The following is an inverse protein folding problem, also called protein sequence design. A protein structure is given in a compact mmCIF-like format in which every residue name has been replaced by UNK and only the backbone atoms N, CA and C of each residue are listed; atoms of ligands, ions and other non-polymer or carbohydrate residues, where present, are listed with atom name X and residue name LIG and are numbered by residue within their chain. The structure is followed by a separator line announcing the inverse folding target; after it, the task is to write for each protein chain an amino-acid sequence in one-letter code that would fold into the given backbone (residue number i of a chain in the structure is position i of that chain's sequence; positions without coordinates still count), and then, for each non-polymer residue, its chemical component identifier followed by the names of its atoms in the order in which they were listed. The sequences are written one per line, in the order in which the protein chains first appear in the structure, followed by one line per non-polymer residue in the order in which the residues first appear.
data_IF_250815740688
#
_entry.id   IF_250815740688
#
_cell.length_a   1.000
_cell.length_b   1.000
_cell.length_c   1.000
_cell.angle_alpha   90.00
_cell.angle_beta   90.00
_cell.angle_gamma   90.00
#
_symmetry.space_group_name_H-M   'P 1'
#
loop_
_entity.id
_entity.type
_entity.pdbx_description
1 polymer ?
#
# COMPACT_ATOMS: atom_id res chain seq x y z
N UNK A 1 -43.27 -8.34 24.51
CA UNK A 1 -42.24 -7.12 24.67
C UNK A 1 -41.47 -7.05 23.84
N UNK A 2 -41.16 -6.44 22.91
CA UNK A 2 -40.15 -6.96 21.42
C UNK A 2 -38.81 -5.83 22.16
N UNK A 3 -37.75 -7.05 22.45
CA UNK A 3 -36.27 -6.75 22.46
C UNK A 3 -35.03 -7.19 21.36
N UNK A 4 -35.99 -6.71 20.56
CA UNK A 4 -35.31 -7.16 19.02
C UNK A 4 -34.68 -6.13 18.67
N UNK A 5 -35.41 -4.37 18.88
CA UNK A 5 -34.47 -3.13 18.11
C UNK A 5 -33.30 -2.86 18.60
N UNK A 6 -32.92 -3.12 20.36
CA UNK A 6 -31.50 -2.19 21.05
C UNK A 6 -30.73 -3.57 20.36
N UNK A 7 -30.48 -4.74 20.47
CA UNK A 7 -29.65 -5.12 19.64
C UNK A 7 -28.63 -4.85 18.65
N UNK A 8 -29.81 -4.52 17.62
CA UNK A 8 -29.63 -3.96 15.82
C UNK A 8 -28.64 -2.71 16.79
N UNK A 9 -29.21 -1.75 17.17
CA UNK A 9 -28.46 -0.56 17.43
C UNK A 9 -26.67 -0.81 18.22
N UNK A 10 -26.76 -1.42 19.13
CA UNK A 10 -25.48 -1.96 19.49
C UNK A 10 -24.44 -2.60 18.56
N UNK A 11 -25.33 -3.73 17.36
CA UNK A 11 -24.61 -3.99 16.40
C UNK A 11 -24.09 -3.07 15.48
N UNK A 12 -24.51 -2.23 15.12
CA UNK A 12 -24.55 -1.03 14.12
C UNK A 12 -23.44 -0.36 14.90
N UNK A 13 -23.77 0.29 16.02
CA UNK A 13 -22.43 0.84 16.74
C UNK A 13 -20.84 -0.26 16.68
N UNK A 14 -21.21 -1.54 17.15
CA UNK A 14 -19.96 -2.31 17.36
C UNK A 14 -19.14 -2.03 15.71
N UNK A 15 -19.81 -1.95 14.78
CA UNK A 15 -19.54 -2.19 13.54
C UNK A 15 -18.83 -0.87 13.05
N UNK A 16 -19.35 0.48 13.22
CA UNK A 16 -18.93 1.40 13.23
C UNK A 16 -17.64 1.63 14.09
N UNK A 17 -17.43 1.25 14.94
CA UNK A 17 -16.20 1.22 15.80
C UNK A 17 -15.04 0.20 15.29
N UNK A 18 -15.62 -0.75 14.58
CA UNK A 18 -14.65 -1.60 14.08
C UNK A 18 -14.03 -0.95 12.92
N UNK A 19 -14.69 -0.11 11.90
CA UNK A 19 -13.98 0.75 10.91
C UNK A 19 -13.33 2.02 10.97
N UNK A 20 -13.28 1.99 12.45
CA UNK A 20 -12.11 3.04 12.81
C UNK A 20 -10.60 2.44 13.22
N UNK A 21 -10.17 1.26 12.71
CA UNK A 21 -8.53 0.85 12.41
C UNK A 21 -9.00 -0.37 11.15
N UNK A 22 -9.30 0.63 10.02
CA UNK A 22 -9.20 0.01 8.77
C UNK A 22 -7.78 0.41 8.28
N UNK A 23 -7.02 -0.90 8.07
CA UNK A 23 -5.98 -1.08 7.31
C UNK A 23 -5.99 -1.08 5.86
N UNK A 24 -5.35 -0.56 4.86
CA UNK A 24 -5.89 -1.40 3.26
C UNK A 24 -5.12 -2.48 3.33
N UNK A 25 -5.73 -3.08 2.80
CA UNK A 25 -5.30 -4.55 2.32
C UNK A 25 -5.52 -4.67 0.74
N UNK A 26 -4.95 -6.32 0.21
CA UNK A 26 -4.82 -6.53 -1.32
C UNK A 26 -3.80 -5.56 -1.94
N UNK A 27 -2.82 -4.87 -1.50
CA UNK A 27 -1.46 -4.38 -1.71
C UNK A 27 -0.52 -5.41 -2.17
N UNK A 28 -0.25 -5.21 -3.78
CA UNK A 28 1.18 -5.71 -4.02
C UNK A 28 1.77 -4.51 -4.40
N UNK A 29 2.88 -5.20 -3.95
CA UNK A 29 4.42 -3.64 -4.59
C UNK A 29 5.25 -4.51 -5.06
N UNK A 30 5.49 -3.97 -6.35
CA UNK A 30 6.89 -4.32 -7.37
C UNK A 30 7.98 -4.95 -6.38
N UNK A 31 8.14 -3.71 -5.79
CA UNK A 31 9.89 -4.30 -5.11
C UNK A 31 9.96 -4.05 -3.13
N UNK A 32 10.74 -4.29 -2.86
CA UNK A 32 10.34 -4.27 -1.47
C UNK A 32 10.59 -2.68 -0.56
N UNK A 33 11.67 -1.68 -1.94
CA UNK A 33 11.40 -0.14 -0.89
C UNK A 33 9.88 0.45 -1.44
N UNK A 34 9.47 0.12 -2.30
CA UNK A 34 7.98 0.72 -2.96
C UNK A 34 6.93 -0.21 -2.10
N UNK A 35 6.86 -1.66 -1.37
CA UNK A 35 6.36 -2.00 -0.26
C UNK A 35 6.45 -0.91 1.04
N UNK A 36 7.90 -0.38 1.57
CA UNK A 36 8.00 0.14 2.66
C UNK A 36 7.00 1.12 2.51
N UNK A 37 7.30 1.81 1.49
CA UNK A 37 6.31 3.63 1.20
C UNK A 37 5.05 2.98 1.17
N UNK A 38 4.69 2.24 0.93
CA UNK A 38 3.22 1.85 1.10
C UNK A 38 2.94 1.20 2.19
N UNK A 39 3.54 0.92 2.88
CA UNK A 39 3.45 0.21 4.79
C UNK A 39 3.18 1.52 5.23
N UNK A 40 3.92 2.74 4.90
CA UNK A 40 3.93 3.92 5.85
C UNK A 40 3.21 4.98 5.41
N UNK A 41 2.26 4.24 4.24
CA UNK A 41 1.01 5.18 4.25
C UNK A 41 0.04 4.37 4.86
N UNK A 42 0.28 3.54 5.72
CA UNK A 42 -0.90 2.66 6.14
C UNK A 42 -1.38 1.12 5.24
N UNK A 43 -1.30 0.93 4.00
CA UNK A 43 -1.04 -0.64 3.95
C UNK A 43 -0.55 -1.83 4.74
N UNK A 44 -1.28 -2.49 5.08
CA UNK A 44 -0.85 -3.85 5.80
C UNK A 44 -1.12 -5.11 4.93
N UNK A 45 -0.46 -5.89 5.22
CA UNK A 45 -0.08 -7.44 4.84
C UNK A 45 0.20 -7.31 2.96
N UNK A 46 1.61 -6.18 3.15
CA UNK A 46 2.01 -5.78 1.81
C UNK A 46 2.82 -7.25 0.99
N UNK A 47 2.29 -7.16 -0.19
CA UNK A 47 2.89 -8.60 -1.11
C UNK A 47 4.00 -7.97 -1.73
N UNK A 48 5.23 -8.13 -1.67
CA UNK A 48 5.96 -7.34 -2.48
C UNK A 48 6.60 -8.97 -3.59
N UNK A 49 6.33 -8.24 -4.71
CA UNK A 49 6.44 -9.17 -5.99
C UNK A 49 8.07 -9.67 -6.42
N UNK A 50 9.36 -8.74 -6.34
CA UNK A 50 10.39 -8.98 -6.58
C UNK A 50 11.11 -9.41 -4.99
N UNK A 51 11.73 -10.06 -5.20
CA UNK A 51 12.65 -10.77 -3.84
C UNK A 51 13.29 -10.17 -2.98
N UNK A 52 13.57 -10.00 -1.87
CA UNK A 52 14.38 -9.17 -0.94
C UNK A 52 15.85 -9.60 -1.39
N UNK A 53 16.09 -10.80 -1.53
CA UNK A 53 17.49 -11.23 -1.83
C UNK A 53 18.12 -10.90 -3.56
N UNK A 54 17.37 -10.09 -4.38
CA UNK A 54 17.67 -9.92 -5.57
C UNK A 54 18.63 -8.39 -5.53
N UNK A 55 19.92 -8.33 -6.18
CA UNK A 55 20.52 -7.73 -5.78
C UNK A 55 20.09 -6.17 -6.98
N UNK A 56 19.36 -6.53 -8.31
CA UNK A 56 18.58 -5.28 -8.72
C UNK A 56 17.08 -5.93 -8.88
N UNK A 57 16.62 -5.66 -7.96
CA UNK A 57 15.01 -5.90 -7.75
C UNK A 57 14.61 -5.31 -9.08
N UNK A 58 14.56 -4.34 -9.84
CA UNK A 58 14.02 -3.54 -10.83
C UNK A 58 13.91 -4.66 -11.90
N UNK A 59 14.94 -5.27 -12.27
CA UNK A 59 15.18 -5.87 -13.17
C UNK A 59 14.64 -7.78 -13.05
N UNK A 60 13.90 -8.00 -11.98
CA UNK A 60 13.70 -9.31 -11.89
C UNK A 60 12.68 -9.80 -12.67
N UNK A 61 12.64 -11.40 -12.84
CA UNK A 61 11.44 -11.62 -14.11
C UNK A 61 9.89 -12.28 -12.79
N UNK A 62 8.75 -11.90 -13.44
CA UNK A 62 7.92 -12.31 -12.71
C UNK A 62 7.87 -13.83 -12.58
N UNK A 63 7.52 -14.54 -12.33
CA UNK A 63 6.53 -15.64 -11.96
C UNK A 63 5.10 -15.92 -12.63
N UNK A 64 4.76 -17.00 -12.42
CA UNK A 64 3.33 -17.11 -13.04
C UNK A 64 2.17 -16.72 -11.77
N UNK A 65 2.54 -17.28 -10.06
CA UNK A 65 2.14 -16.93 -9.27
C UNK A 65 1.98 -15.28 -9.01
N UNK A 66 2.94 -14.49 -9.59
CA UNK A 66 2.76 -13.28 -9.33
C UNK A 66 1.61 -12.58 -10.25
N UNK A 67 1.05 -12.73 -11.46
CA UNK A 67 0.25 -13.19 -11.97
C UNK A 67 -1.04 -13.10 -11.52
N UNK A 68 -1.22 -14.07 -10.65
CA UNK A 68 -2.22 -14.14 -9.89
C UNK A 68 -2.58 -12.76 -8.53
N UNK A 69 -1.28 -13.08 -7.82
CA UNK A 69 -1.38 -11.92 -6.75
C UNK A 69 -1.70 -10.53 -7.42
N UNK A 70 -1.60 -10.48 -8.69
CA UNK A 70 -1.72 -8.81 -9.16
C UNK A 70 -3.06 -8.64 -9.95
N UNK A 71 -3.91 -9.53 -10.28
CA UNK A 71 -4.77 -9.62 -10.39
C UNK A 71 -5.74 -9.87 -9.36
N UNK A 72 -5.73 -10.58 -8.41
CA UNK A 72 -6.21 -10.34 -6.99
C UNK A 72 -5.83 -9.23 -6.20
N UNK A 73 -5.14 -8.10 -6.63
CA UNK A 73 -4.77 -6.92 -5.86
C UNK A 73 -6.07 -5.52 -6.35
N UNK A 74 -6.01 -5.09 -4.89
CA UNK A 74 -6.64 -4.03 -4.63
C UNK A 74 -5.92 -3.19 -5.62
N UNK A 75 -4.73 -2.85 -5.29
CA UNK A 75 -3.81 -1.62 -5.78
C UNK A 75 -2.17 -2.40 -5.92
N UNK A 76 -1.82 -1.92 -7.10
CA UNK A 76 -0.36 -2.58 -7.65
C UNK A 76 0.67 -1.40 -7.34
N UNK A 77 1.51 -1.21 -6.67
CA UNK A 77 2.38 -0.05 -6.39
C UNK A 77 3.57 -0.34 -6.98
N UNK A 78 4.48 0.74 -7.82
CA UNK A 78 5.41 0.35 -8.36
C UNK A 78 6.15 1.84 -8.68
N UNK A 79 7.22 1.82 -9.41
CA UNK A 79 8.58 2.93 -9.03
C UNK A 79 8.04 3.54 -10.44
N UNK A 80 7.60 2.80 -11.97
CA UNK A 80 7.64 2.97 -12.86
C UNK A 80 8.62 2.75 -14.09
N UNK A 81 9.76 2.36 -13.52
CA UNK A 81 10.93 1.70 -14.36
C UNK A 81 11.04 0.13 -14.50
N UNK A 82 10.51 -0.37 -13.31
CA UNK A 82 10.23 -2.04 -13.65
C UNK A 82 9.77 -2.70 -15.06
N UNK A 83 10.42 -2.69 -15.98
CA UNK A 83 10.65 -3.33 -17.39
C UNK A 83 9.30 -4.65 -16.96
N UNK A 84 9.00 -5.82 -15.51
CA UNK A 84 8.37 -6.79 -15.59
C UNK A 84 7.25 -6.15 -15.71
N UNK A 85 6.66 -4.92 -14.48
CA UNK A 85 5.05 -4.47 -14.70
C UNK A 85 4.93 -4.03 -16.15
N UNK A 86 5.62 -3.24 -16.88
CA UNK A 86 5.42 -3.29 -17.95
C UNK A 86 4.79 -4.54 -19.14
N UNK A 87 5.47 -5.30 -18.64
CA UNK A 87 5.09 -6.77 -19.04
C UNK A 87 4.03 -7.38 -19.12
N UNK A 88 3.75 -7.72 -17.49
CA UNK A 88 2.98 -7.73 -16.57
C UNK A 88 1.31 -6.72 -17.17
N UNK A 89 1.56 -5.49 -17.46
CA UNK A 89 0.40 -4.55 -18.14
C UNK A 89 0.24 -5.15 -19.34
N UNK A 90 1.11 -5.05 -20.12
CA UNK A 90 0.86 -5.78 -21.75
C UNK A 90 0.22 -7.03 -21.76
N UNK A 91 0.44 -7.86 -20.95
CA UNK A 91 -0.31 -8.87 -20.97
C UNK A 91 -1.27 -9.32 -20.34
N UNK A 92 -1.67 -8.13 -19.58
CA UNK A 92 -3.44 -8.14 -18.78
C UNK A 92 -3.19 -6.78 -18.63
N UNK A 93 -4.12 -6.47 -19.50
CA UNK A 93 -4.26 -4.79 -19.58
C UNK A 93 -5.07 -4.43 -18.46
N UNK A 94 -5.89 -5.16 -18.11
CA UNK A 94 -6.98 -4.66 -16.90
C UNK A 94 -6.13 -4.36 -15.70
N UNK A 95 -5.03 -5.04 -15.55
CA UNK A 95 -4.26 -4.39 -14.17
C UNK A 95 -4.15 -2.70 -14.41
N UNK A 96 -4.21 -2.28 -15.13
CA UNK A 96 -3.74 -0.96 -15.55
C UNK A 96 -3.95 0.49 -14.10
N UNK A 97 -5.64 -0.39 -14.44
CA UNK A 97 -6.43 0.53 -13.55
C UNK A 97 -6.06 0.25 -11.91
N UNK A 98 -5.54 -0.63 -11.86
CA UNK A 98 -4.71 -1.07 -10.12
C UNK A 98 -3.36 -0.50 -10.21
N UNK A 99 -2.54 -0.13 -11.41
CA UNK A 99 -1.37 0.76 -11.02
C UNK A 99 -0.92 2.38 -10.30
N UNK A 100 -0.32 2.26 -9.41
CA UNK A 100 -0.33 3.43 -8.82
C UNK A 100 1.53 3.48 -8.83
N UNK A 101 1.64 4.57 -9.17
CA UNK A 101 3.06 5.02 -9.19
C UNK A 101 3.53 5.81 -8.35
N UNK A 102 4.66 5.35 -8.07
CA UNK A 102 5.37 6.33 -6.66
C UNK A 102 6.86 6.57 -7.19
N UNK A 103 7.43 7.12 -6.94
CA UNK A 103 8.39 8.11 -6.87
C UNK A 103 9.64 7.45 -5.49
N UNK A 104 10.92 6.94 -5.98
CA UNK A 104 11.82 6.21 -4.92
C UNK A 104 12.58 6.96 -4.17
N UNK A 105 12.52 8.30 -4.79
CA UNK A 105 13.73 8.98 -4.36
C UNK A 105 13.87 8.90 -2.39
N UNK A 106 14.99 8.82 -2.27
CA UNK A 106 14.96 8.30 -0.99
C UNK A 106 15.60 9.92 0.07
N UNK A 107 14.55 10.89 -0.01
CA UNK A 107 14.47 11.93 0.60
C UNK A 107 13.46 12.23 1.56
N UNK A 108 13.50 13.31 2.42
CA UNK A 108 12.51 13.02 3.57
C UNK A 108 10.94 13.91 2.85
N UNK A 109 10.90 14.85 2.22
CA UNK A 109 10.12 15.37 1.24
C UNK A 109 9.39 14.54 0.39
N UNK A 110 9.82 13.23 -0.42
CA UNK A 110 9.59 12.38 -1.18
C UNK A 110 8.48 11.08 -0.53
N UNK A 111 9.38 11.02 0.34
CA UNK A 111 8.77 9.90 1.25
C UNK A 111 7.58 10.20 2.13
N UNK A 112 7.19 11.49 2.68
CA UNK A 112 5.81 12.21 3.04
C UNK A 112 5.04 12.30 2.23
N UNK A 113 5.20 13.10 1.22
CA UNK A 113 4.84 13.18 -0.54
C UNK A 113 3.99 11.91 -0.92
N UNK A 114 5.17 10.77 -1.25
CA UNK A 114 4.62 9.73 -1.53
C UNK A 114 3.60 9.02 -0.69
N UNK A 115 3.81 8.63 0.23
CA UNK A 115 2.99 8.28 1.80
C UNK A 115 1.76 9.20 2.08
N UNK A 116 1.77 10.25 1.60
CA UNK A 116 0.36 10.89 1.94
C UNK A 116 -0.43 10.70 0.40
N UNK A 117 0.32 10.79 -0.62
CA UNK A 117 -0.27 10.24 -1.73
C UNK A 117 -1.35 8.68 -1.70
N UNK A 118 -0.74 8.23 -1.25
CA UNK A 118 -0.90 6.44 -1.07
C UNK A 118 -2.10 6.80 0.15
N UNK A 119 -2.00 7.18 1.24
CA UNK A 119 -2.88 7.58 2.19
C UNK A 119 -3.94 7.65 1.93
N UNK A 120 -3.86 8.95 1.26
CA UNK A 120 -5.26 9.58 0.64
C UNK A 120 -6.03 8.54 -0.22
N UNK A 121 -5.20 7.27 -0.71
CA UNK A 121 -6.12 6.58 -2.02
C UNK A 121 -6.42 5.11 -1.20
N UNK A 122 -5.80 4.56 0.10
CA UNK A 122 -5.90 3.97 0.35
C UNK A 122 -6.70 3.91 1.93
N UNK A 123 -7.64 5.29 2.17
CA UNK A 123 -8.04 5.95 3.13
C UNK A 123 -7.41 6.09 4.65
N UNK A 124 -6.01 5.46 4.45
CA UNK A 124 -5.44 5.70 5.83
C UNK A 124 -4.71 6.88 6.77
N UNK A 125 -5.28 7.76 6.04
CA UNK A 125 -4.58 9.36 6.46
C UNK A 125 -4.31 9.34 7.64
N UNK A 126 -5.40 9.18 8.87
CA UNK A 126 -4.85 9.15 10.51
C UNK A 126 -3.55 8.33 10.65
N UNK A 127 -3.42 6.86 10.43
CA UNK A 127 -1.99 6.04 10.12
C UNK A 127 -1.14 6.79 9.55
N UNK A 128 -0.93 7.22 8.23
CA UNK A 128 -0.05 8.11 7.63
C UNK A 128 0.44 9.61 8.18
N UNK A 129 -0.10 10.29 8.97
CA UNK A 129 -0.04 11.34 9.60
C UNK A 129 1.09 10.88 11.33
N UNK A 130 0.75 9.51 11.68
CA UNK A 130 1.11 9.08 12.68
C UNK A 130 2.88 9.10 12.25
N UNK A 131 2.99 8.46 11.05
CA UNK A 131 3.78 7.74 11.07
C UNK A 131 4.66 9.35 10.65
N UNK A 132 4.27 9.87 9.49
CA UNK A 132 5.06 11.21 9.36
C UNK A 132 5.28 12.28 11.07
N UNK A 133 4.83 12.46 12.00
CA UNK A 133 5.41 12.80 12.86
C UNK A 133 6.53 12.39 13.46
N UNK A 134 6.10 10.87 13.80
CA UNK A 134 7.29 10.32 14.03
C UNK A 134 8.73 10.52 13.34
N UNK A 135 8.59 10.14 11.75
CA UNK A 135 9.99 10.23 10.77
C UNK A 135 10.02 11.55 11.05
N UNK A 136 9.52 12.84 10.83
CA UNK A 136 10.21 14.10 11.21
C UNK A 136 11.02 14.50 11.88
N UNK A 137 10.77 13.91 12.82
CA UNK A 137 11.18 14.27 14.68
C UNK A 137 12.84 13.13 14.62
N UNK A 138 12.31 11.42 13.88
CA UNK A 138 13.65 11.26 13.14
C UNK A 138 14.61 11.67 12.53
N UNK A 139 14.22 12.07 11.47
CA UNK A 139 15.11 13.25 10.47
C UNK A 139 15.82 14.45 10.98
N UNK A 140 14.86 15.18 11.92
CA UNK A 140 15.33 15.95 12.92
C UNK A 140 16.07 16.16 14.00
N UNK A 141 16.13 14.86 14.02
CA UNK A 141 17.60 14.45 15.45
C UNK A 141 19.09 13.75 14.65
N UNK A 142 19.10 14.17 13.39
CA UNK A 142 20.35 13.87 12.43
C UNK A 142 20.82 14.98 11.80
N UNK A 143 20.36 16.37 12.16
CA UNK A 143 20.51 17.67 11.81
C UNK A 143 21.57 17.75 12.90
#
# INVERSE_FOLDING_TARGET
MEIKHSTKLYLIFLLLILSVFSSAKGIVASTSWVGAIAEAAGADEVVVLAPFELRHPPEYDYRPQDVIKVLEADHIIWAGYEPFIKKLKTAYPEIEEKLVKVRTTNIPDNLVSMTRMLAEKFNTQKHQQNWEERFLKEIDSFK
#
